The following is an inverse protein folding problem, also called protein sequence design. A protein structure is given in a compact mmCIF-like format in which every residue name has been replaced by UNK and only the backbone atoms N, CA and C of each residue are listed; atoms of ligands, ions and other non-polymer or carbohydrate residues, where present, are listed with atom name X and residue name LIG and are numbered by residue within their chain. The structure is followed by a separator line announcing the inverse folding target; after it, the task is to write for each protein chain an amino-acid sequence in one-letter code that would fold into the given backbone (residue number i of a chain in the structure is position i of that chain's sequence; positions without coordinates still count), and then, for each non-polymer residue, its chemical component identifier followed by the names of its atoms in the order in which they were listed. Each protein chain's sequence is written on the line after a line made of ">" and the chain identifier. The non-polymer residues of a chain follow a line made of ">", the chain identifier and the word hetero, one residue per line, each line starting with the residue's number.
data_IF_142210272884
#
_entry.id   IF_142210272884
#
_cell.length_a   1.000
_cell.length_b   1.000
_cell.length_c   1.000
_cell.angle_alpha   90.00
_cell.angle_beta   90.00
_cell.angle_gamma   90.00
#
_symmetry.space_group_name_H-M   'P 1'
#
loop_
_entity.id
_entity.type
_entity.pdbx_description
1 polymer ?
#
# COMPACT_ATOMS: atom_id res chain seq x y z
N UNK A 1 6.02 -6.32 27.60
CA UNK A 1 4.61 -5.95 27.81
C UNK A 1 4.56 -5.55 26.40
N UNK A 2 2.94 -4.63 26.02
CA UNK A 2 2.15 -4.13 25.62
C UNK A 2 3.04 -2.77 25.08
N UNK A 3 3.72 -1.96 26.33
CA UNK A 3 4.11 -0.80 26.23
C UNK A 3 5.91 -1.05 25.75
N UNK A 4 6.35 -1.93 25.57
CA UNK A 4 7.62 -2.35 25.25
C UNK A 4 7.62 -2.53 23.83
N UNK A 5 6.56 -3.54 23.29
CA UNK A 5 6.41 -3.45 22.22
C UNK A 5 6.12 -2.23 21.39
N UNK A 6 5.07 -1.51 21.78
CA UNK A 6 4.75 0.02 21.41
C UNK A 6 6.07 0.77 21.23
N UNK A 7 6.80 0.71 22.07
CA UNK A 7 8.25 1.43 22.05
C UNK A 7 8.82 0.92 20.94
N UNK A 8 9.64 -0.32 21.01
CA UNK A 8 10.56 -1.17 19.96
C UNK A 8 9.52 -0.61 19.01
N UNK A 9 8.55 -0.96 18.85
CA UNK A 9 7.60 0.02 16.77
C UNK A 9 7.85 1.31 16.39
N UNK A 10 7.76 1.89 17.59
CA UNK A 10 8.38 3.60 17.64
C UNK A 10 9.82 3.83 17.08
N UNK A 11 10.16 2.72 17.35
CA UNK A 11 12.24 3.32 17.11
C UNK A 11 12.08 2.40 15.81
N UNK A 12 11.43 1.50 15.50
CA UNK A 12 11.25 1.26 13.74
C UNK A 12 10.63 1.77 12.61
N UNK A 13 9.75 2.54 13.30
CA UNK A 13 8.87 4.09 12.51
C UNK A 13 9.81 4.84 12.23
N UNK A 14 11.04 4.83 11.44
CA UNK A 14 11.43 6.41 11.19
C UNK A 14 11.78 6.71 9.99
N UNK A 15 12.40 7.93 9.73
CA UNK A 15 12.40 8.36 8.64
C UNK A 15 13.27 7.58 7.59
N UNK A 16 12.72 6.86 6.18
CA UNK A 16 13.32 6.24 5.50
C UNK A 16 13.44 6.84 3.87
N UNK A 17 14.22 6.00 2.89
CA UNK A 17 13.49 6.18 1.68
C UNK A 17 12.68 5.19 1.09
N UNK A 18 12.02 5.47 0.16
CA UNK A 18 11.05 4.62 -0.46
C UNK A 18 11.34 4.22 -1.54
N UNK A 19 11.87 2.83 -1.47
CA UNK A 19 12.46 2.41 -2.98
C UNK A 19 11.47 1.49 -3.66
N UNK A 20 11.14 1.86 -4.92
CA UNK A 20 10.06 1.23 -6.14
C UNK A 20 10.17 1.29 -7.06
N UNK A 21 9.76 0.29 -7.94
CA UNK A 21 10.00 0.40 -9.25
C UNK A 21 8.21 0.50 -9.57
N UNK A 22 8.04 1.86 -10.67
CA UNK A 22 6.51 1.94 -10.80
C UNK A 22 6.09 1.35 -12.27
N UNK A 23 5.31 0.92 -12.41
CA UNK A 23 4.95 0.29 -13.62
C UNK A 23 3.64 1.04 -14.34
N UNK A 24 3.78 1.48 -15.95
CA UNK A 24 2.57 1.86 -15.97
C UNK A 24 1.45 0.85 -17.37
N UNK A 25 0.41 0.70 -16.79
CA UNK A 25 -0.62 -0.15 -17.47
C UNK A 25 -1.60 0.25 -18.06
N UNK A 26 -1.48 0.65 -19.05
CA UNK A 26 -2.75 0.31 -19.67
C UNK A 26 -4.15 -0.31 -19.54
N UNK A 27 -5.26 0.46 -19.24
CA UNK A 27 -6.40 -0.43 -18.70
C UNK A 27 -7.70 0.40 -19.51
N UNK A 28 -8.26 0.60 -20.55
CA UNK A 28 -8.88 1.05 -21.67
C UNK A 28 -8.49 2.02 -21.55
N UNK A 29 -9.00 3.45 -21.22
CA UNK A 29 -8.67 4.71 -21.32
C UNK A 29 -7.69 5.61 -19.78
N UNK A 30 -7.68 4.60 -19.24
CA UNK A 30 -6.64 4.88 -18.16
C UNK A 30 -5.29 4.50 -17.89
N UNK A 31 -4.18 5.11 -17.51
CA UNK A 31 -3.50 4.82 -17.43
C UNK A 31 -2.97 4.20 -15.40
N UNK A 32 -3.05 2.91 -15.25
CA UNK A 32 -2.77 2.39 -14.25
C UNK A 32 -1.18 2.50 -13.57
N UNK A 33 -0.98 3.39 -12.48
CA UNK A 33 0.26 3.09 -12.12
C UNK A 33 0.30 2.07 -10.97
N UNK A 34 1.37 0.87 -10.88
CA UNK A 34 1.88 -0.08 -10.27
C UNK A 34 3.29 0.14 -9.69
N UNK A 35 2.70 0.37 -8.36
CA UNK A 35 4.72 0.60 -7.50
C UNK A 35 4.78 -1.17 -6.93
N UNK A 36 5.91 -1.32 -7.01
CA UNK A 36 6.23 -2.45 -6.46
C UNK A 36 7.48 -1.67 -5.47
N UNK A 37 7.35 -1.89 -4.59
CA UNK A 37 8.20 -1.45 -3.38
C UNK A 37 9.24 -2.59 -2.56
N UNK A 38 10.05 -2.14 -2.61
CA UNK A 38 11.32 -3.16 -2.21
C UNK A 38 11.77 -2.35 -0.56
N UNK A 39 13.17 -3.24 0.02
CA UNK A 39 13.46 -2.37 0.82
C UNK A 39 12.99 -2.80 2.44
N UNK A 40 12.17 -2.01 3.02
CA UNK A 40 11.42 -1.84 4.05
C UNK A 40 10.27 -2.58 3.62
N UNK A 41 9.83 -1.90 2.88
CA UNK A 41 8.07 -2.00 2.13
C UNK A 41 8.29 -3.36 1.19
N UNK A 42 8.57 -4.25 1.31
CA UNK A 42 8.99 -5.03 0.64
C UNK A 42 7.79 -6.03 0.85
N UNK A 43 7.51 -6.74 -0.71
CA UNK A 43 5.72 -7.72 -0.60
C UNK A 43 4.49 -6.69 -0.90
N UNK A 44 5.15 -5.27 -0.31
CA UNK A 44 3.98 -4.33 -1.06
C UNK A 44 3.88 -4.13 -2.52
N UNK A 45 2.54 -4.05 -3.38
CA UNK A 45 2.30 -4.13 -4.57
C UNK A 45 1.17 -2.86 -4.54
N UNK A 46 1.34 -1.65 -5.07
CA UNK A 46 0.25 -0.81 -5.02
C UNK A 46 -0.27 -0.20 -6.33
N UNK A 47 -1.62 -0.12 -6.62
CA UNK A 47 -1.81 -0.01 -7.72
C UNK A 47 -3.22 1.14 -8.06
N UNK A 48 -2.82 3.02 -8.59
CA UNK A 48 -3.49 3.73 -8.71
C UNK A 48 -3.95 3.99 -10.07
N UNK A 49 -5.05 4.13 -10.15
CA UNK A 49 -5.79 4.63 -11.19
C UNK A 49 -6.61 6.57 -11.24
N UNK A 50 -6.11 7.53 -11.87
CA UNK A 50 -6.34 8.74 -11.55
C UNK A 50 -7.20 8.76 -12.40
N UNK A 51 -8.55 9.39 -11.55
CA UNK A 51 -10.04 9.39 -11.93
C UNK A 51 -10.20 11.05 -11.88
N UNK A 52 -11.03 11.57 -12.91
CA UNK A 52 -11.46 12.95 -13.19
C UNK A 52 -12.56 13.09 -11.87
N UNK A 53 -13.14 12.35 -11.53
CA UNK A 53 -14.24 12.17 -10.58
C UNK A 53 -14.26 10.78 -10.06
N UNK A 54 -14.71 10.63 -8.55
CA UNK A 54 -14.62 9.87 -7.34
C UNK A 54 -16.04 8.77 -8.32
N UNK A 55 -17.18 9.00 -8.98
CA UNK A 55 -18.07 8.48 -10.15
C UNK A 55 -17.16 8.67 -11.04
N UNK A 56 -16.13 8.43 -11.61
CA UNK A 56 -15.54 8.05 -13.14
C UNK A 56 -15.50 6.58 -13.11
N UNK A 57 -16.24 5.50 -14.29
CA UNK A 57 -16.02 4.84 -14.59
C UNK A 57 -14.71 4.38 -14.96
N UNK A 58 -14.46 2.91 -14.97
CA UNK A 58 -13.23 2.60 -15.61
C UNK A 58 -13.27 1.53 -15.41
N UNK A 59 -12.27 0.87 -16.63
CA UNK A 59 -12.15 -1.37 -16.27
C UNK A 59 -11.51 -0.89 -14.95
N UNK A 60 -11.85 -2.06 -13.99
CA UNK A 60 -11.29 -2.47 -12.94
C UNK A 60 -10.09 -4.03 -13.45
N UNK A 61 -8.79 -3.48 -13.62
CA UNK A 61 -8.00 -5.00 -13.45
C UNK A 61 -8.09 -6.22 -13.18
N UNK A 62 -7.65 -7.18 -13.58
CA UNK A 62 -8.19 -8.19 -12.86
C UNK A 62 -6.90 -8.51 -11.25
N UNK A 63 -5.53 -8.20 -11.90
CA UNK A 63 -4.66 -8.22 -10.87
C UNK A 63 -4.54 -7.02 -9.92
N UNK A 64 -5.97 -6.22 -9.75
CA UNK A 64 -6.28 -4.91 -8.36
C UNK A 64 -6.32 -6.26 -7.19
N UNK A 65 -5.86 -6.25 -5.54
CA UNK A 65 -6.28 -6.41 -5.02
C UNK A 65 -7.27 -5.88 -3.81
N UNK A 66 -7.90 -5.50 -2.92
CA UNK A 66 -8.21 -4.87 -1.94
C UNK A 66 -7.99 -3.46 -2.16
N UNK A 67 -8.98 -2.49 -2.31
CA UNK A 67 -9.11 -0.99 -2.31
C UNK A 67 -8.71 -0.41 -1.33
N UNK A 68 -7.85 0.26 -1.23
CA UNK A 68 -7.04 1.07 -0.06
C UNK A 68 -7.34 2.60 0.02
N UNK A 69 -7.97 3.15 -0.77
CA UNK A 69 -8.53 4.59 -0.88
C UNK A 69 -8.47 4.90 0.58
N UNK A 70 -7.74 5.44 1.29
CA UNK A 70 -8.40 6.25 2.10
C UNK A 70 -7.77 5.99 3.37
N UNK A 71 -6.65 4.96 3.07
CA UNK A 71 -5.88 3.96 4.39
C UNK A 71 -4.77 4.75 4.32
N UNK A 72 -4.79 5.31 5.39
CA UNK A 72 -3.28 5.98 5.78
C UNK A 72 -1.82 5.71 6.12
N UNK A 73 -2.16 4.52 6.33
CA UNK A 73 -0.98 3.44 5.76
C UNK A 73 -0.20 3.33 4.76
N UNK A 74 -0.81 3.64 4.13
CA UNK A 74 -0.44 3.33 2.33
C UNK A 74 -0.04 4.31 1.84
N UNK A 75 -0.04 5.60 2.61
CA UNK A 75 0.73 7.22 2.47
C UNK A 75 2.07 6.48 2.55
N UNK A 76 2.86 7.75 1.29
CA UNK A 76 4.38 7.20 0.83
C UNK A 76 4.72 8.37 2.34
N UNK A 77 4.46 9.42 2.92
CA UNK A 77 5.25 9.80 4.53
C UNK A 77 4.85 8.88 5.40
N UNK A 78 3.83 8.14 5.31
CA UNK A 78 3.57 7.19 6.58
C UNK A 78 4.37 5.90 5.92
N UNK A 79 4.45 5.57 4.88
CA UNK A 79 5.19 4.12 4.85
C UNK A 79 6.50 4.56 5.06
N UNK A 80 7.29 5.66 4.93
CA UNK A 80 8.63 6.21 5.58
C UNK A 80 8.75 5.96 6.74
N UNK A 81 7.53 5.99 7.59
CA UNK A 81 7.66 6.53 9.04
C UNK A 81 8.00 4.85 9.49
N UNK A 82 6.46 4.21 8.87
CA UNK A 82 6.15 2.69 9.41
C UNK A 82 6.01 1.97 8.16
N UNK A 83 7.44 1.21 7.75
CA UNK A 83 7.12 0.53 6.84
C UNK A 83 6.24 -0.54 6.36
N UNK A 84 6.03 -0.73 6.05
CA UNK A 84 4.86 -2.00 5.45
C UNK A 84 5.52 -3.59 6.56
N UNK A 85 6.74 -3.60 6.16
CA UNK A 85 7.14 -5.01 7.06
C UNK A 85 6.88 -4.77 8.48
N UNK A 86 6.74 -4.03 8.70
CA UNK A 86 5.90 -4.25 10.34
C UNK A 86 5.03 -4.34 10.94
N UNK A 87 4.19 -4.13 9.65
CA UNK A 87 2.47 -4.32 9.78
C UNK A 87 1.82 -5.06 8.45
N UNK A 88 2.75 -5.74 7.78
CA UNK A 88 2.07 -6.26 6.67
C UNK A 88 1.27 -7.80 7.05
N UNK A 89 1.53 -8.40 8.20
CA UNK A 89 1.37 -9.87 8.03
C UNK A 89 -0.13 -9.56 9.41
N UNK A 90 -0.63 -8.41 9.71
CA UNK A 90 -1.67 -7.89 10.33
C UNK A 90 -2.44 -7.81 9.05
N UNK A 91 -2.26 -6.69 7.91
CA UNK A 91 -2.81 -6.31 6.84
C UNK A 91 -3.49 -7.41 6.05
N UNK A 92 -2.79 -8.30 6.02
CA UNK A 92 -2.94 -9.43 5.28
C UNK A 92 -3.93 -10.36 5.74
N UNK A 93 -4.19 -10.29 6.82
CA UNK A 93 -5.36 -11.37 8.15
C UNK A 93 -6.24 -10.47 7.68
N UNK A 94 -6.38 -8.69 7.49
CA UNK A 94 -7.43 -8.28 7.51
C UNK A 94 -7.97 -8.76 6.18
N UNK A 95 -6.94 -8.81 4.99
CA UNK A 95 -8.11 -9.12 3.53
C UNK A 95 -7.81 -10.21 3.43
N UNK A 96 -7.01 -11.30 4.01
CA UNK A 96 -8.29 -13.02 3.91
C UNK A 96 -9.62 -13.15 5.04
N UNK A 97 -9.97 -11.94 5.74
CA UNK A 97 -10.86 -11.99 6.72
C UNK A 97 -11.87 -11.24 5.75
N UNK A 98 -12.07 -10.22 4.85
CA UNK A 98 -12.82 -9.61 4.30
C UNK A 98 -12.88 -10.26 2.58
N UNK A 99 -12.25 -11.24 2.21
CA UNK A 99 -12.52 -11.91 1.58
C UNK A 99 -13.47 -13.28 1.45
N UNK A 100 -13.67 -13.58 2.75
CA UNK A 100 -14.33 -14.58 2.80
C UNK A 100 -16.06 -13.75 3.29
#
# INVERSE_FOLDING_TARGET
>A
GPIEDGRQLMELCRPGRIKKTRWLVKSGKHTVEVDEFFGDNEGLVMAEIELASEDEAFEKPDFLGKEVTGDRRFYNNRLMRCPYILWRNQFEREDDLSSK
#
